data_IF_487656786278
#
_entry.id   IF_487656786278
#
_cell.length_a   1.000
_cell.length_b   1.000
_cell.length_c   1.000
_cell.angle_alpha   90.00
_cell.angle_beta   90.00
_cell.angle_gamma   90.00
#
_symmetry.space_group_name_H-M   'P 1'
#
loop_
_entity.id
_entity.type
_entity.pdbx_description
1 polymer ?
#
# COMPACT_ATOMS: atom_id res chain seq x y z
N UNK A 1 2.61 -26.58 -26.88
CA UNK A 1 2.34 -26.14 -25.95
C UNK A 1 2.85 -26.58 -24.34
N UNK A 2 2.87 -26.01 -23.39
CA UNK A 2 3.20 -27.02 -21.96
C UNK A 2 1.82 -27.41 -21.63
N UNK A 3 2.24 -28.02 -21.19
CA UNK A 3 0.95 -28.93 -20.34
C UNK A 3 1.22 -29.97 -19.22
N UNK A 4 0.61 -30.90 -18.44
CA UNK A 4 0.91 -31.51 -17.63
C UNK A 4 1.57 -33.18 -17.80
N UNK A 5 2.38 -33.36 -18.59
CA UNK A 5 2.84 -34.78 -18.76
C UNK A 5 2.55 -35.88 -17.75
N UNK A 6 1.75 -36.76 -18.35
CA UNK A 6 2.28 -38.26 -17.78
C UNK A 6 3.59 -39.09 -17.42
N UNK A 7 3.90 -39.63 -16.30
CA UNK A 7 5.74 -40.82 -16.58
C UNK A 7 5.76 -41.03 -17.92
N UNK A 8 4.81 -41.66 -18.66
CA UNK A 8 5.04 -42.58 -19.53
C UNK A 8 4.99 -41.59 -21.18
N UNK A 9 4.12 -40.35 -20.99
CA UNK A 9 4.20 -39.46 -21.55
C UNK A 9 5.80 -38.93 -21.94
N UNK A 10 6.41 -38.42 -20.96
CA UNK A 10 7.52 -37.83 -20.97
C UNK A 10 8.66 -39.07 -21.05
N UNK A 11 8.40 -40.16 -20.29
CA UNK A 11 9.30 -41.81 -21.25
C UNK A 11 9.36 -41.46 -22.41
N UNK A 12 8.66 -41.48 -23.26
CA UNK A 12 7.90 -41.57 -24.75
C UNK A 12 8.78 -40.59 -25.34
N UNK A 13 8.73 -38.96 -24.61
CA UNK A 13 9.64 -37.69 -25.47
C UNK A 13 10.95 -37.80 -25.44
N UNK A 14 11.21 -38.71 -24.75
CA UNK A 14 12.74 -39.38 -24.33
C UNK A 14 13.22 -40.26 -24.63
N UNK A 15 12.38 -41.26 -25.51
CA UNK A 15 12.77 -42.18 -26.22
C UNK A 15 14.30 -41.95 -27.09
N UNK A 16 14.68 -40.94 -27.52
CA UNK A 16 15.52 -40.73 -28.15
C UNK A 16 17.32 -40.76 -27.70
N UNK A 17 16.87 -41.08 -26.10
CA UNK A 17 18.06 -41.24 -25.21
C UNK A 17 18.02 -42.66 -24.75
N UNK A 18 17.58 -43.59 -25.19
CA UNK A 18 17.24 -44.90 -25.37
C UNK A 18 16.63 -44.83 -23.54
N UNK A 19 15.89 -46.60 -23.85
CA UNK A 19 15.48 -46.60 -22.05
C UNK A 19 15.86 -46.62 -21.01
N UNK A 20 17.24 -47.12 -20.75
CA UNK A 20 17.89 -46.34 -19.19
C UNK A 20 18.38 -45.52 -19.04
N UNK A 21 18.83 -44.31 -20.21
CA UNK A 21 18.53 -42.73 -19.74
C UNK A 21 16.84 -41.73 -19.64
N UNK A 22 17.14 -42.29 -20.42
CA UNK A 22 15.08 -42.00 -20.28
C UNK A 22 14.57 -42.00 -18.93
N UNK A 23 14.99 -43.43 -18.25
CA UNK A 23 14.32 -43.20 -17.10
C UNK A 23 15.41 -42.69 -16.13
N UNK A 24 16.46 -42.68 -16.33
CA UNK A 24 17.29 -41.89 -15.45
C UNK A 24 17.00 -40.70 -14.94
N UNK A 25 16.58 -39.92 -16.18
CA UNK A 25 16.38 -38.45 -16.44
C UNK A 25 15.00 -38.18 -16.20
N UNK A 26 14.17 -38.50 -16.45
CA UNK A 26 12.57 -38.56 -16.47
C UNK A 26 12.32 -39.13 -14.78
N UNK A 27 12.86 -39.92 -14.31
CA UNK A 27 11.98 -40.66 -13.05
C UNK A 27 13.14 -40.38 -12.11
N UNK A 28 14.75 -40.94 -11.90
CA UNK A 28 15.52 -41.33 -10.94
C UNK A 28 15.92 -39.79 -10.29
N UNK A 29 16.40 -39.38 -11.57
CA UNK A 29 16.81 -37.86 -11.12
C UNK A 29 15.39 -36.69 -10.54
N UNK A 30 14.73 -37.13 -11.45
CA UNK A 30 13.64 -35.74 -10.73
C UNK A 30 12.71 -36.57 -9.25
N UNK A 31 12.90 -37.63 -8.92
CA UNK A 31 12.96 -38.38 -7.68
C UNK A 31 14.07 -37.32 -6.17
N UNK A 32 15.54 -37.49 -7.05
CA UNK A 32 16.36 -37.27 -6.44
C UNK A 32 16.26 -35.55 -6.03
N UNK A 33 15.77 -34.77 -6.57
CA UNK A 33 15.53 -33.57 -6.61
C UNK A 33 14.42 -33.33 -5.81
N UNK A 34 13.61 -34.07 -5.77
CA UNK A 34 12.11 -33.83 -4.80
C UNK A 34 12.71 -34.39 -3.27
N UNK A 35 13.98 -35.72 -3.09
CA UNK A 35 14.55 -36.03 -1.71
C UNK A 35 15.49 -34.50 -1.43
N UNK A 36 15.69 -34.06 -2.11
CA UNK A 36 16.67 -32.74 -1.71
C UNK A 36 15.75 -31.13 -1.67
N UNK A 37 14.56 -31.58 -1.63
CA UNK A 37 13.56 -30.07 -1.42
C UNK A 37 13.37 -30.68 0.20
N UNK A 38 13.49 -29.52 0.79
CA UNK A 38 13.34 -29.09 2.55
C UNK A 38 11.92 -28.46 2.52
N UNK A 39 11.22 -28.88 3.68
CA UNK A 39 10.03 -27.84 4.15
C UNK A 39 10.52 -26.69 4.91
N UNK A 40 10.60 -25.34 3.99
CA UNK A 40 10.79 -24.16 4.50
C UNK A 40 9.92 -23.24 4.38
N UNK A 41 10.25 -22.45 5.48
CA UNK A 41 9.05 -20.93 4.84
C UNK A 41 9.13 -19.76 4.07
N UNK A 42 8.85 -19.87 3.09
CA UNK A 42 9.91 -18.53 2.18
C UNK A 42 9.73 -17.31 2.51
N UNK A 43 8.43 -17.36 3.75
CA UNK A 43 8.10 -15.81 4.13
C UNK A 43 8.18 -15.79 5.47
N UNK A 44 9.31 -14.90 5.86
CA UNK A 44 9.09 -14.90 7.64
C UNK A 44 8.24 -14.79 8.05
N UNK A 45 7.76 -15.53 9.33
CA UNK A 45 6.63 -14.95 10.26
C UNK A 45 6.87 -13.67 10.76
N UNK A 46 7.66 -13.40 11.15
CA UNK A 46 7.65 -12.01 11.93
C UNK A 46 8.14 -10.63 10.61
N UNK A 47 7.70 -9.52 11.23
CA UNK A 47 8.06 -8.46 10.45
C UNK A 47 9.38 -7.99 10.71
N UNK A 48 9.78 -6.74 9.77
CA UNK A 48 11.05 -6.21 9.81
C UNK A 48 10.76 -5.29 9.57
N UNK A 49 10.36 -4.22 10.19
CA UNK A 49 9.80 -2.69 9.36
C UNK A 49 11.28 -1.94 10.01
N UNK A 50 11.23 -0.88 9.05
CA UNK A 50 12.16 -0.51 8.69
C UNK A 50 12.78 0.45 9.73
N UNK A 51 13.87 0.78 10.17
CA UNK A 51 14.47 1.73 11.38
C UNK A 51 15.00 2.85 10.91
N UNK A 52 14.68 3.41 11.76
CA UNK A 52 15.21 5.17 11.49
C UNK A 52 15.55 6.19 13.48
N UNK A 53 16.79 6.63 13.60
CA UNK A 53 17.28 6.38 14.85
C UNK A 53 16.11 7.72 15.12
N UNK A 54 15.80 8.06 16.41
CA UNK A 54 15.02 8.51 17.15
C UNK A 54 14.05 8.98 16.51
N UNK A 55 13.19 8.04 15.64
CA UNK A 55 11.62 9.08 14.91
C UNK A 55 10.92 9.27 15.68
N UNK A 56 10.70 8.75 17.26
CA UNK A 56 9.65 8.69 18.14
C UNK A 56 9.63 10.20 18.34
N UNK A 57 10.56 10.82 18.72
CA UNK A 57 11.03 11.76 19.13
C UNK A 57 11.13 13.30 18.12
N UNK A 58 11.82 12.50 16.88
CA UNK A 58 11.67 13.49 15.92
C UNK A 58 10.48 13.83 15.26
N UNK A 59 9.41 12.55 15.63
CA UNK A 59 7.68 12.64 14.77
C UNK A 59 6.78 13.71 16.27
N UNK A 60 7.14 13.67 17.11
CA UNK A 60 6.54 14.43 18.12
C UNK A 60 6.79 15.77 18.16
N UNK A 61 8.44 16.20 18.37
CA UNK A 61 9.63 17.31 18.10
C UNK A 61 8.41 18.18 16.29
N UNK A 62 8.43 17.88 15.32
CA UNK A 62 7.50 18.11 14.58
C UNK A 62 6.37 18.57 14.59
N UNK A 63 5.58 17.47 15.13
CA UNK A 63 4.61 18.21 15.43
C UNK A 63 4.04 18.79 16.13
N UNK A 64 4.63 18.96 17.65
CA UNK A 64 4.26 20.28 18.59
C UNK A 64 4.72 21.55 17.62
N UNK A 65 5.76 21.08 17.04
CA UNK A 65 6.32 22.92 16.47
C UNK A 65 5.41 23.21 15.51
N UNK A 66 5.08 22.50 14.46
CA UNK A 66 3.88 22.67 13.93
C UNK A 66 2.61 23.22 14.38
N UNK A 67 2.19 22.54 14.95
CA UNK A 67 0.94 22.80 15.82
C UNK A 67 1.12 24.38 16.63
N UNK A 68 2.28 24.53 17.19
CA UNK A 68 2.32 25.97 18.00
C UNK A 68 2.61 27.35 16.46
N UNK A 69 3.39 26.80 15.28
CA UNK A 69 3.21 27.67 14.47
C UNK A 69 1.54 27.94 13.73
N UNK A 70 1.09 26.86 13.81
CA UNK A 70 -0.52 26.93 13.34
C UNK A 70 -1.51 27.60 14.55
N UNK A 71 -1.47 27.22 15.47
CA UNK A 71 -2.28 27.63 16.81
C UNK A 71 -1.73 28.60 17.74
N UNK A 72 -0.75 28.90 17.52
CA UNK A 72 -0.01 29.70 18.44
C UNK A 72 0.65 29.09 19.78
N UNK A 73 1.57 30.10 20.50
CA UNK A 73 2.01 29.32 21.70
C UNK A 73 1.46 29.07 22.86
N UNK A 74 -0.16 29.16 22.81
CA UNK A 74 -0.88 28.65 23.58
C UNK A 74 -1.57 27.30 22.92
N UNK A 75 -1.62 26.38 22.60
CA UNK A 75 -2.64 25.35 22.19
C UNK A 75 -3.86 25.30 22.53
N UNK A 76 -5.24 25.25 21.66
CA UNK A 76 -6.34 24.86 22.18
C UNK A 76 -6.44 23.81 22.70
N UNK A 77 -7.31 23.11 23.95
CA UNK A 77 -7.35 22.43 24.57
C UNK A 77 -8.08 20.69 23.78
N UNK A 78 -8.33 21.15 22.67
CA UNK A 78 -9.38 20.12 21.39
C UNK A 78 -7.97 19.79 20.64
N UNK A 79 -6.87 20.56 20.49
CA UNK A 79 -5.50 20.54 20.00
C UNK A 79 -5.04 19.56 20.30
N UNK A 80 -4.53 19.75 21.73
CA UNK A 80 -3.49 19.09 22.71
C UNK A 80 -3.71 17.77 22.25
N UNK A 81 -5.40 17.53 23.02
CA UNK A 81 -6.03 16.14 23.70
C UNK A 81 -5.79 15.09 22.02
N UNK A 82 -6.32 15.94 21.04
CA UNK A 82 -6.40 15.33 19.48
C UNK A 82 -4.84 14.64 19.90
N UNK A 83 -3.42 15.53 19.61
CA UNK A 83 -1.98 15.33 19.15
C UNK A 83 -1.35 14.30 20.17
N UNK A 84 -1.96 14.38 21.57
CA UNK A 84 -1.53 13.65 22.63
C UNK A 84 -1.47 12.60 21.93
N UNK A 85 -2.98 12.56 21.79
CA UNK A 85 -3.82 10.41 21.86
C UNK A 85 -3.27 10.36 20.76
N UNK A 86 -2.99 10.84 19.75
CA UNK A 86 -2.54 10.31 18.24
C UNK A 86 -1.20 9.66 18.18
N UNK A 87 -0.12 10.97 19.06
CA UNK A 87 0.92 10.33 19.17
C UNK A 87 1.00 9.52 20.01
N UNK A 88 0.68 9.23 21.37
CA UNK A 88 0.50 8.21 21.67
C UNK A 88 0.48 6.96 21.36
N UNK A 89 -0.35 6.85 20.67
CA UNK A 89 -0.81 5.55 19.92
C UNK A 89 0.09 4.94 19.10
N UNK A 90 0.37 6.18 18.15
CA UNK A 90 1.49 6.04 16.68
C UNK A 90 2.39 5.65 17.07
N UNK A 91 3.44 5.80 18.69
CA UNK A 91 4.63 5.83 18.97
C UNK A 91 4.75 4.40 20.14
N UNK A 92 3.62 4.04 20.70
CA UNK A 92 3.36 2.75 21.30
C UNK A 92 3.30 1.61 20.92
N UNK A 93 2.98 1.88 19.15
CA UNK A 93 2.63 0.90 18.11
C UNK A 93 3.76 0.55 17.11
N UNK A 94 4.98 1.64 16.97
CA UNK A 94 6.12 1.52 15.93
C UNK A 94 6.24 2.15 15.28
N UNK A 95 5.06 2.84 15.10
CA UNK A 95 4.45 3.84 13.57
C UNK A 95 5.14 4.54 13.26
N UNK A 96 5.76 5.30 14.53
CA UNK A 96 6.31 6.76 14.11
C UNK A 96 7.11 6.12 12.77
N UNK A 97 8.22 5.52 12.77
CA UNK A 97 9.12 5.59 11.70
C UNK A 97 8.76 5.45 10.02
N UNK A 98 7.37 5.32 9.94
CA UNK A 98 6.41 4.96 8.57
C UNK A 98 6.01 6.89 8.37
N UNK A 99 5.43 7.31 10.03
CA UNK A 99 5.39 8.83 9.65
C UNK A 99 6.71 9.57 9.07
N UNK A 100 7.81 9.41 9.75
CA UNK A 100 9.15 9.99 9.74
C UNK A 100 9.12 9.74 7.70
N UNK A 101 8.85 8.93 7.49
CA UNK A 101 9.05 8.49 6.19
C UNK A 101 8.58 9.35 4.84
N UNK A 102 6.96 9.18 5.13
CA UNK A 102 6.03 10.20 4.63
C UNK A 102 6.21 11.26 4.48
N UNK A 103 6.68 11.91 6.11
CA UNK A 103 6.89 13.34 5.89
C UNK A 103 8.53 13.62 4.96
N UNK A 104 9.40 12.67 5.10
CA UNK A 104 10.64 13.23 4.45
C UNK A 104 10.69 13.05 2.94
N UNK A 105 9.54 11.97 2.45
CA UNK A 105 9.23 11.60 1.18
C UNK A 105 8.40 13.39 0.53
N UNK A 106 7.82 13.51 1.12
CA UNK A 106 6.93 14.37 0.60
C UNK A 106 7.09 16.03 0.76
N UNK A 107 8.55 16.49 2.02
CA UNK A 107 8.81 17.28 2.10
C UNK A 107 9.97 17.94 1.00
N UNK A 108 10.83 16.68 0.77
CA UNK A 108 12.09 16.83 -0.37
C UNK A 108 11.11 17.48 -1.61
N UNK A 109 10.10 16.05 -2.20
CA UNK A 109 9.37 16.65 -3.18
C UNK A 109 8.86 18.24 -3.33
N UNK A 110 8.04 18.66 -2.16
CA UNK A 110 7.77 20.14 -1.78
C UNK A 110 8.86 20.73 -2.07
N UNK A 111 10.27 20.79 -1.61
CA UNK A 111 11.50 21.57 -1.71
C UNK A 111 11.51 21.53 -3.40
N UNK A 112 11.55 20.53 -3.94
CA UNK A 112 12.05 20.27 -5.00
C UNK A 112 10.73 20.91 -6.08
N UNK A 113 10.02 21.71 -5.80
CA UNK A 113 8.42 22.11 -6.44
C UNK A 113 7.91 21.61 -6.62
N UNK A 114 7.57 20.10 -6.49
CA UNK A 114 6.68 19.57 -7.06
C UNK A 114 5.73 19.38 -5.67
N UNK A 115 4.28 19.52 -6.27
CA UNK A 115 3.36 19.07 -4.97
C UNK A 115 3.00 17.77 -4.91
N UNK A 116 3.19 17.30 -3.44
CA UNK A 116 2.47 15.75 -3.78
C UNK A 116 0.82 15.89 -2.29
N UNK A 117 0.10 15.13 -3.04
CA UNK A 117 -1.30 14.48 -2.27
C UNK A 117 -1.08 13.71 -1.85
N UNK A 118 -1.73 13.41 -0.51
CA UNK A 118 -2.43 12.21 0.32
C UNK A 118 -3.47 11.61 -0.42
N UNK A 119 -3.60 10.62 0.17
CA UNK A 119 -4.85 9.88 -0.15
C UNK A 119 -5.13 8.82 1.05
N UNK A 120 -6.76 8.60 0.70
CA UNK A 120 -7.05 7.35 1.62
C UNK A 120 -7.08 8.00 3.27
N UNK A 121 -6.77 6.58 4.27
CA UNK A 121 -7.34 7.30 5.83
C UNK A 121 -6.35 8.10 6.14
N UNK A 122 -5.01 8.49 5.76
CA UNK A 122 -4.09 9.39 6.69
C UNK A 122 -5.45 10.80 6.94
N UNK A 123 -5.91 11.49 5.70
CA UNK A 123 -6.05 12.75 6.36
C UNK A 123 -7.04 12.68 7.59
N UNK A 124 -7.77 11.20 8.06
CA UNK A 124 -8.25 11.52 9.70
C UNK A 124 -6.85 11.74 11.10
N UNK A 125 -5.88 11.55 10.43
CA UNK A 125 -4.75 11.70 11.43
C UNK A 125 -4.10 13.29 11.34
N UNK A 126 -4.37 13.91 13.00
CA UNK A 126 -3.75 15.49 13.03
C UNK A 126 -2.37 15.41 13.08
N UNK A 127 -1.72 14.21 13.55
CA UNK A 127 -0.15 14.03 13.48
C UNK A 127 0.29 14.41 11.90
N UNK A 128 -0.51 13.25 10.89
CA UNK A 128 0.10 13.70 9.50
C UNK A 128 -0.22 15.04 9.16
N UNK A 129 -1.10 15.50 9.03
CA UNK A 129 -1.68 17.27 9.04
C UNK A 129 -0.19 17.91 9.36
N UNK A 130 0.49 17.96 11.53
CA UNK A 130 1.20 18.33 11.97
C UNK A 130 2.54 18.29 11.15
N UNK A 131 2.54 17.13 10.51
CA UNK A 131 3.68 16.32 10.09
C UNK A 131 4.21 17.32 9.05
N UNK A 132 3.28 17.57 7.87
CA UNK A 132 2.85 18.47 6.61
C UNK A 132 3.19 16.96 5.92
N UNK A 133 2.72 15.73 5.98
CA UNK A 133 2.22 14.94 5.09
C UNK A 133 0.69 14.66 4.12
N UNK A 134 -0.17 15.45 5.14
CA UNK A 134 -1.69 15.72 4.21
C UNK A 134 -1.73 17.22 4.91
N UNK A 135 -2.51 17.63 3.90
CA UNK A 135 -3.20 19.27 4.11
C UNK A 135 -4.81 19.18 5.19
N UNK A 136 -4.99 17.89 4.79
CA UNK A 136 -6.37 17.75 5.76
C UNK A 136 -6.07 17.76 7.38
N UNK A 137 -7.02 18.95 7.63
CA UNK A 137 -7.05 19.52 9.49
C UNK A 137 -8.29 18.31 9.72
N UNK A 138 -8.31 16.97 10.12
CA UNK A 138 -8.94 15.98 10.77
C UNK A 138 -10.06 16.45 11.89
N UNK A 139 -9.60 18.03 12.73
CA UNK A 139 -10.16 18.59 13.55
C UNK A 139 -11.69 18.46 13.20
N UNK A 140 -12.77 19.11 14.20
CA UNK A 140 -14.13 19.56 13.99
C UNK A 140 -13.96 20.94 13.25
N UNK A 141 -14.95 21.53 12.31
CA UNK A 141 -14.94 22.64 12.10
C UNK A 141 -14.45 23.70 13.07
N UNK A 142 -14.04 24.94 12.62
CA UNK A 142 -13.50 26.12 13.17
C UNK A 142 -12.95 27.52 12.43
N UNK A 143 -13.21 28.21 13.62
CA UNK A 143 -12.32 29.44 12.87
C UNK A 143 -11.12 29.17 13.49
N UNK A 144 -9.86 30.01 12.79
CA UNK A 144 -8.34 30.42 13.26
C UNK A 144 -8.16 32.00 11.99
N UNK A 145 -7.66 33.06 13.70
CA UNK A 145 -6.89 33.53 12.78
C UNK A 145 -5.33 33.46 12.23
N UNK A 146 -5.35 33.82 11.06
CA UNK A 146 -3.90 34.15 11.09
C UNK A 146 -3.21 34.94 11.33
N UNK A 147 -3.05 35.81 12.10
CA UNK A 147 -2.15 37.09 12.66
C UNK A 147 -2.31 36.90 14.61
N UNK A 148 -3.43 36.58 15.09
CA UNK A 148 -3.15 36.58 16.28
C UNK A 148 -3.49 35.72 17.11
N UNK A 149 -3.79 33.80 16.30
CA UNK A 149 -3.87 32.92 16.89
C UNK A 149 -5.61 32.65 18.09
N UNK A 150 -6.14 33.93 17.46
CA UNK A 150 -7.75 33.46 18.16
C UNK A 150 -8.66 32.31 17.32
N UNK A 151 -9.35 31.29 17.96
CA UNK A 151 -9.90 30.42 17.64
C UNK A 151 -11.23 30.31 18.52
N UNK A 152 -12.03 29.35 17.15
CA UNK A 152 -13.58 29.48 17.83
C UNK A 152 -13.43 28.04 17.40
N UNK A 153 -14.06 27.35 18.33
CA UNK A 153 -14.61 25.77 18.32
C UNK A 153 -15.96 25.60 19.40
N UNK A 154 -15.82 26.60 19.88
CA UNK A 154 -17.12 26.29 20.77
C UNK A 154 -18.60 27.21 20.00
N UNK A 155 -18.19 28.28 19.64
CA UNK A 155 -19.77 29.15 19.76
C UNK A 155 -20.74 28.33 18.56
N UNK A 156 -21.99 28.74 19.32
CA UNK A 156 -23.55 28.04 18.07
C UNK A 156 -23.16 27.69 16.48
N UNK A 157 -22.68 28.94 16.20
CA UNK A 157 -22.43 28.69 15.10
C UNK A 157 -21.47 27.94 14.36
N UNK A 158 -20.22 27.62 14.88
CA UNK A 158 -19.35 26.21 14.56
C UNK A 158 -20.04 25.46 14.83
N UNK A 159 -20.69 25.08 16.04
CA UNK A 159 -21.24 23.69 16.42
C UNK A 159 -22.63 23.51 15.39
N UNK A 160 -23.27 24.40 14.55
CA UNK A 160 -24.22 23.80 13.66
C UNK A 160 -23.32 23.27 12.02
N UNK A 161 -22.07 23.12 12.48
CA UNK A 161 -21.46 22.71 11.41
C UNK A 161 -20.55 21.40 11.82
N UNK A 162 -21.11 20.88 12.95
CA UNK A 162 -20.36 19.93 13.20
C UNK A 162 -20.81 18.27 12.86
N UNK A 163 -19.46 17.80 12.20
CA UNK A 163 -20.22 16.49 11.03
C UNK A 163 -19.62 16.74 9.79
N UNK A 164 -19.38 18.16 9.72
CA UNK A 164 -19.07 18.35 7.86
C UNK A 164 -17.85 18.89 8.21
N UNK A 165 -17.75 20.50 7.30
CA UNK A 165 -16.16 21.03 6.49
C UNK A 165 -16.55 22.20 7.00
N UNK A 166 -15.49 22.60 7.48
CA UNK A 166 -14.94 23.99 8.47
C UNK A 166 -15.02 25.35 6.74
N UNK A 167 -14.88 24.58 5.87
CA UNK A 167 -14.71 25.38 4.61
C UNK A 167 -15.95 25.95 4.42
N UNK A 168 -17.17 25.23 4.55
CA UNK A 168 -18.83 25.33 4.57
C UNK A 168 -19.36 26.77 5.71
N UNK A 169 -18.17 26.62 6.67
CA UNK A 169 -18.74 27.78 7.22
C UNK A 169 -18.61 29.28 6.61
N UNK A 170 -19.33 30.41 6.93
CA UNK A 170 -19.46 31.27 6.85
C UNK A 170 -18.63 32.18 6.72
N UNK A 171 -17.94 33.53 5.90
CA UNK A 171 -16.79 34.01 6.20
C UNK A 171 -16.84 35.07 7.25
N UNK A 172 -15.84 35.19 7.98
CA UNK A 172 -15.76 36.03 9.77
C UNK A 172 -14.57 36.77 9.52
N UNK A 173 -14.61 37.76 10.00
CA UNK A 173 -13.62 38.91 10.86
C UNK A 173 -13.09 38.25 12.21
N UNK A 174 -11.71 38.16 12.25
CA UNK A 174 -11.33 37.87 13.52
C UNK A 174 -11.90 39.40 14.78
N UNK A 175 -12.70 38.63 16.03
CA UNK A 175 -13.02 39.88 16.61
C UNK A 175 -12.03 40.65 17.55
N UNK A 176 -10.69 40.17 17.49
CA UNK A 176 -9.60 40.37 18.11
C UNK A 176 -8.63 41.94 17.34
N UNK A 177 -8.53 41.28 15.85
CA UNK A 177 -7.67 41.81 15.41
C UNK A 177 -7.80 42.39 14.00
N UNK A 178 -9.20 42.08 13.42
CA UNK A 178 -9.94 42.15 12.30
C UNK A 178 -9.66 41.69 11.20
N UNK A 179 -8.76 40.89 11.31
CA UNK A 179 -8.22 40.06 9.98
C UNK A 179 -8.83 39.09 9.92
N UNK A 180 -9.14 38.59 8.02
CA UNK A 180 -10.13 37.43 8.03
C UNK A 180 -9.51 36.59 8.59
N UNK A 181 -10.41 34.80 9.01
CA UNK A 181 -10.65 34.15 9.73
C UNK A 181 -10.19 32.81 8.61
N UNK A 182 -9.57 32.20 8.86
CA UNK A 182 -9.21 31.15 7.98
C UNK A 182 -10.36 29.97 8.81
N UNK A 183 -10.69 29.00 7.65
CA UNK A 183 -11.86 28.16 8.04
C UNK A 183 -11.51 26.58 8.08
N UNK A 184 -11.10 26.20 9.10
CA UNK A 184 -10.94 24.48 9.00
C UNK A 184 -11.71 23.74 9.32
N UNK A 185 -10.74 22.16 9.45
CA UNK A 185 -11.35 20.77 10.09
C UNK A 185 -12.96 20.60 9.04
N UNK A 186 -12.40 18.96 9.11
CA UNK A 186 -13.61 18.46 8.36
C UNK A 186 -13.71 17.17 9.29
N UNK A 187 -13.94 17.41 10.67
CA UNK A 187 -14.18 16.43 11.64
C UNK A 187 -14.27 14.72 11.59
N UNK A 188 -12.87 14.18 11.45
CA UNK A 188 -12.66 12.90 10.20
C UNK A 188 -12.17 12.42 12.28
N UNK A 189 -12.65 11.27 12.22
CA UNK A 189 -12.51 10.46 13.30
C UNK A 189 -10.86 9.65 13.57
N UNK A 190 -9.73 9.98 14.47
CA UNK A 190 -9.08 9.41 14.04
C UNK A 190 -8.88 7.43 13.67
N UNK A 191 -9.72 7.15 14.75
CA UNK A 191 -10.39 5.68 14.31
C UNK A 191 -10.48 5.15 12.96
N UNK A 192 -10.68 5.86 12.08
CA UNK A 192 -10.71 5.66 10.43
C UNK A 192 -9.20 5.20 10.01
N UNK A 193 -8.30 5.82 10.65
CA UNK A 193 -6.65 5.02 10.41
C UNK A 193 -6.21 4.57 10.93
N UNK A 194 -6.26 4.33 12.57
CA UNK A 194 -5.36 3.05 13.17
C UNK A 194 -6.51 2.42 13.50
N UNK A 195 -7.87 2.52 13.51
CA UNK A 195 -8.76 1.27 14.11
C UNK A 195 -8.79 2.37 15.98
N UNK A 196 -10.00 1.70 16.11
CA UNK A 196 -10.02 1.65 17.85
C UNK A 196 -9.46 1.60 18.47
N UNK A 197 -8.35 0.26 18.33
CA UNK A 197 -7.53 -0.48 19.63
C UNK A 197 -6.18 0.04 18.86
N UNK A 198 -6.19 1.09 17.80
CA UNK A 198 -4.36 2.08 17.08
C UNK A 198 -3.80 0.84 16.53
N UNK A 199 -4.22 -0.18 16.68
CA UNK A 199 -3.79 -1.82 16.42
C UNK A 199 -3.47 -1.60 14.35
N UNK A 200 -4.40 -1.23 13.76
CA UNK A 200 -4.45 -1.50 12.86
C UNK A 200 -3.07 -0.89 12.21
N UNK A 201 -2.14 -1.39 11.15
CA UNK A 201 -1.25 -0.74 10.48
C UNK A 201 -1.74 0.53 9.55
N UNK A 202 -0.76 1.38 9.38
CA UNK A 202 -1.06 2.85 9.04
C UNK A 202 -0.85 2.44 7.65
N UNK A 203 -1.29 2.82 6.44
CA UNK A 203 -1.36 3.10 4.80
C UNK A 203 -1.60 4.35 4.41
N UNK A 204 -0.07 4.24 4.33
CA UNK A 204 0.21 6.35 3.74
C UNK A 204 0.38 6.32 2.26
N UNK A 205 -1.14 6.49 1.55
CA UNK A 205 -0.91 6.56 -0.20
C UNK A 205 -0.54 7.87 -0.28
N UNK A 206 0.78 8.29 -1.09
CA UNK A 206 1.03 9.55 -1.45
C UNK A 206 1.17 9.35 -3.01
N UNK A 207 0.41 10.65 -3.69
CA UNK A 207 0.38 10.57 -4.85
C UNK A 207 1.22 11.94 -5.59
N UNK A 208 2.55 11.33 -6.02
CA UNK A 208 3.31 11.95 -6.44
C UNK A 208 3.27 12.71 -7.88
N UNK A 209 3.81 14.12 -8.53
CA UNK A 209 3.77 13.78 -9.83
C UNK A 209 4.12 12.60 -10.88
N UNK A 210 4.00 12.47 -12.18
CA UNK A 210 4.49 11.89 -12.73
C UNK A 210 6.01 11.86 -13.05
N UNK A 211 6.29 12.60 -13.11
CA UNK A 211 7.44 13.30 -13.44
C UNK A 211 8.83 13.32 -11.98
N UNK A 212 8.35 13.50 -10.52
CA UNK A 212 8.92 13.47 -9.79
C UNK A 212 9.18 11.90 -9.21
N UNK A 213 8.04 11.45 -9.43
CA UNK A 213 7.85 9.39 -8.95
C UNK A 213 9.20 8.85 -9.13
N UNK A 214 10.28 8.81 -10.07
CA UNK A 214 11.08 7.99 -10.01
C UNK A 214 11.88 8.52 -8.95
N UNK A 215 12.08 10.26 -8.84
CA UNK A 215 13.04 10.91 -7.73
C UNK A 215 12.79 10.76 -6.31
N UNK A 216 11.39 10.72 -6.14
CA UNK A 216 10.75 10.36 -4.66
C UNK A 216 11.33 8.44 -4.82
N UNK A 217 11.42 7.68 -5.61
CA UNK A 217 12.06 6.08 -5.32
C UNK A 217 13.59 6.27 -5.11
N UNK A 218 14.23 6.91 -5.55
CA UNK A 218 15.23 7.08 -5.62
C UNK A 218 15.73 7.60 -4.30
N UNK A 219 15.04 8.69 -3.75
CA UNK A 219 15.21 9.37 -2.37
C UNK A 219 14.96 7.94 -0.93
N UNK A 220 14.40 7.00 -1.25
CA UNK A 220 14.25 6.30 -0.29
C UNK A 220 15.65 5.71 -0.13
N UNK A 221 16.38 5.48 -1.00
CA UNK A 221 17.98 4.67 -1.08
C UNK A 221 18.87 5.67 -0.15
N UNK A 222 18.23 7.21 -0.41
CA UNK A 222 19.18 8.22 0.86
C UNK A 222 18.40 7.66 1.79
N UNK A 223 17.35 7.70 2.42
CA UNK A 223 17.07 8.12 3.28
C UNK A 223 17.29 6.41 4.27
N UNK A 224 17.19 5.23 3.80
CA UNK A 224 17.80 4.05 4.30
C UNK A 224 18.87 3.56 3.91
N UNK A 225 19.65 3.94 2.80
CA UNK A 225 21.06 3.98 2.23
C UNK A 225 21.06 2.94 1.00
N UNK A 226 22.47 2.77 0.23
CA UNK A 226 22.25 2.30 -0.56
C UNK A 226 22.28 1.07 -0.67
N UNK A 227 21.61 0.26 -1.40
CA UNK A 227 21.25 -1.57 -1.97
C UNK A 227 20.56 -1.79 -0.98
N UNK A 228 19.37 -0.92 -0.18
CA UNK A 228 18.34 -1.28 0.89
C UNK A 228 17.04 -1.05 0.15
N UNK A 229 16.98 -0.46 -1.32
CA UNK A 229 15.90 -0.35 -1.61
C UNK A 229 15.24 -0.77 -2.87
N UNK A 230 14.41 -2.01 -3.19
CA UNK A 230 13.88 -2.26 -4.67
C UNK A 230 12.70 -2.16 -4.74
N UNK A 231 12.67 -2.34 -6.06
CA UNK A 231 11.05 -1.87 -6.14
C UNK A 231 10.76 -2.92 -6.28
N UNK A 232 9.16 -3.48 -5.79
CA UNK A 232 8.46 -4.40 -5.26
C UNK A 232 8.26 -4.89 -6.88
N UNK A 233 7.99 -6.54 -6.73
CA UNK A 233 7.85 -7.46 -7.78
C UNK A 233 6.02 -7.74 -7.51
N UNK A 234 5.27 -7.69 -8.71
CA UNK A 234 4.07 -7.93 -9.15
C UNK A 234 4.19 -9.47 -9.64
N UNK A 235 2.70 -10.29 -8.94
CA UNK A 235 2.73 -11.78 -9.70
C UNK A 235 1.26 -11.83 -10.08
N UNK A 236 1.33 -11.69 -11.57
CA UNK A 236 -0.57 -11.63 -11.90
C UNK A 236 -0.37 -13.28 -12.22
N UNK A 237 -1.69 -13.66 -11.83
CA UNK A 237 -2.23 -14.82 -11.83
C UNK A 237 -3.41 -14.98 -12.70
N UNK A 238 -3.95 -15.87 -12.83
CA UNK A 238 -5.15 -16.32 -13.79
C UNK A 238 -6.35 -16.02 -13.35
N UNK A 239 -6.86 -15.07 -13.49
CA UNK A 239 -8.47 -14.80 -13.01
C UNK A 239 -9.33 -15.54 -13.70
N UNK A 240 -10.59 -15.91 -12.70
CA UNK A 240 -11.67 -16.69 -13.27
C UNK A 240 -12.31 -16.60 -14.46
N UNK A 241 -12.63 -15.76 -14.87
CA UNK A 241 -12.97 -15.28 -16.42
C UNK A 241 -12.00 -15.96 -17.55
N UNK A 242 -10.86 -15.28 -17.10
CA UNK A 242 -9.56 -15.76 -18.04
C UNK A 242 -9.14 -17.29 -18.13
N UNK A 243 -9.47 -17.80 -17.01
CA UNK A 243 -9.30 -19.53 -16.68
C UNK A 243 -10.50 -20.15 -17.49
N UNK A 244 -11.52 -19.74 -17.62
CA UNK A 244 -12.78 -20.29 -18.13
C UNK A 244 -12.53 -19.68 -19.98
N UNK A 245 -12.50 -18.75 -20.17
CA UNK A 245 -12.04 -18.59 -21.50
C UNK A 245 -11.02 -19.45 -22.10
N UNK A 246 -9.50 -19.69 -21.39
CA UNK A 246 -8.37 -20.66 -21.70
C UNK A 246 -8.68 -21.95 -22.12
N UNK A 247 -9.52 -22.67 -21.13
CA UNK A 247 -10.35 -24.00 -21.54
C UNK A 247 -11.63 -23.79 -22.30
N UNK A 248 -12.61 -23.35 -22.84
CA UNK A 248 -13.31 -23.00 -23.81
C UNK A 248 -12.33 -22.94 -24.84
N UNK A 249 -11.72 -22.00 -24.99
CA UNK A 249 -10.39 -21.99 -26.53
C UNK A 249 -9.51 -23.36 -26.22
N UNK A 250 -9.14 -23.93 -25.79
CA UNK A 250 -8.76 -25.39 -25.87
C UNK A 250 -9.57 -26.35 -26.40
N UNK A 251 -11.09 -26.30 -26.20
CA UNK A 251 -11.76 -26.94 -26.44
C UNK A 251 -12.11 -26.86 -28.21
N UNK A 252 -12.00 -25.91 -28.37
CA UNK A 252 -12.18 -25.18 -29.46
C UNK A 252 -11.64 -25.76 -30.66
N UNK A 253 -10.10 -25.42 -30.52
CA UNK A 253 -9.33 -26.02 -30.94
C UNK A 253 -8.79 -27.35 -31.38
N UNK A 254 -8.92 -27.84 -29.71
CA UNK A 254 -8.83 -29.18 -29.78
C UNK A 254 -9.65 -29.53 -31.04
N UNK A 255 -11.30 -29.72 -30.86
CA UNK A 255 -11.89 -29.65 -32.10
C UNK A 255 -11.83 -29.50 -33.58
N UNK A 256 -10.91 -28.67 -33.52
CA UNK A 256 -10.98 -28.20 -35.08
C UNK A 256 -10.05 -28.88 -35.54
N UNK A 257 -8.85 -29.07 -34.52
CA UNK A 257 -7.63 -30.57 -34.94
C UNK A 257 -8.26 -31.41 -35.44
N UNK A 258 -9.07 -32.29 -34.77
CA UNK A 258 -9.74 -33.27 -34.46
C UNK A 258 -10.99 -33.46 -35.97
N UNK A 259 -11.38 -32.73 -36.46
CA UNK A 259 -11.75 -31.90 -37.76
C UNK A 259 -11.18 -32.37 -38.58
N UNK A 260 -9.96 -31.84 -38.93
CA UNK A 260 -9.04 -32.14 -39.97
C UNK A 260 -8.43 -33.47 -40.49
N UNK A 261 -8.67 -34.37 -38.78
CA UNK A 261 -8.04 -35.78 -39.13
C UNK A 261 -9.49 -36.46 -38.95
N UNK A 262 -10.36 -35.92 -39.58
CA UNK A 262 -11.79 -36.85 -39.53
C UNK A 262 -12.01 -37.11 -38.38
N UNK A 263 -11.91 -36.88 -37.05
CA UNK A 263 -12.67 -37.04 -36.08
C UNK A 263 -13.37 -36.26 -35.66
N UNK A 264 -14.81 -36.92 -34.42
CA UNK A 264 -15.08 -36.30 -34.09
C UNK A 264 -14.62 -35.16 -32.87
N UNK A 265 -16.22 -33.77 -33.17
CA UNK A 265 -15.72 -32.54 -32.29
C UNK A 265 -15.79 -33.35 -30.79
N UNK A 266 -14.92 -32.60 -30.00
CA UNK A 266 -15.12 -32.71 -28.62
C UNK A 266 -16.62 -31.54 -28.08
N UNK A 267 -17.28 -32.16 -27.13
CA UNK A 267 -18.70 -31.78 -27.15
C UNK A 267 -18.19 -31.25 -24.97
N UNK A 268 -17.72 -30.30 -24.49
CA UNK A 268 -17.94 -30.59 -22.97
C UNK A 268 -19.17 -29.88 -22.47
N UNK A 269 -19.84 -30.44 -21.72
CA UNK A 269 -20.96 -29.35 -20.39
C UNK A 269 -20.17 -28.48 -20.03
N UNK A 270 -21.37 -27.19 -19.71
CA UNK A 270 -20.58 -26.11 -19.30
C UNK A 270 -19.86 -26.38 -17.77
N UNK A 271 -20.97 -27.55 -16.76
CA UNK A 271 -20.10 -27.91 -15.59
C UNK A 271 -18.65 -28.22 -15.85
N UNK A 272 -18.06 -29.25 -16.84
CA UNK A 272 -16.87 -30.10 -16.95
C UNK A 272 -16.14 -28.88 -17.47
N UNK A 273 -16.36 -27.61 -17.81
CA UNK A 273 -15.32 -26.57 -18.54
C UNK A 273 -14.86 -25.71 -17.23
N UNK A 274 -16.34 -25.31 -16.23
CA UNK A 274 -16.29 -24.80 -15.03
C UNK A 274 -15.06 -25.08 -14.01
N UNK A 275 -15.77 -26.87 -13.66
CA UNK A 275 -14.49 -27.63 -13.18
C UNK A 275 -12.89 -27.77 -13.51
N UNK A 276 -12.84 -27.31 -14.84
CA UNK A 276 -11.25 -27.48 -15.38
C UNK A 276 -10.43 -26.01 -15.28
N UNK A 277 -11.95 -25.09 -15.40
CA UNK A 277 -11.46 -23.79 -14.97
C UNK A 277 -10.98 -23.64 -13.67
N UNK A 278 -12.11 -23.97 -12.72
CA UNK A 278 -11.69 -23.95 -11.08
C UNK A 278 -10.09 -24.23 -10.81
N UNK A 279 -9.73 -25.40 -11.53
CA UNK A 279 -8.20 -26.02 -11.56
C UNK A 279 -7.16 -25.24 -11.78
N UNK A 280 -7.06 -24.03 -13.13
CA UNK A 280 -6.93 -22.82 -13.44
C UNK A 280 -6.53 -21.30 -12.62
N UNK A 281 -7.50 -21.24 -12.27
CA UNK A 281 -7.59 -20.26 -11.34
C UNK A 281 -6.37 -20.17 -10.02
N UNK A 282 -6.51 -18.48 -10.10
CA UNK A 282 -4.54 -18.17 -9.30
C UNK A 282 -3.22 -18.81 -9.86
N UNK A 283 -3.32 -19.72 -10.74
CA UNK A 283 -2.13 -19.94 -11.10
C UNK A 283 -0.94 -18.72 -11.98
N UNK A 284 0.06 -18.88 -11.16
CA UNK A 284 1.18 -17.88 -11.76
C UNK A 284 1.13 -17.77 -13.41
N UNK A 285 0.89 -16.69 -14.32
CA UNK A 285 0.95 -16.28 -15.33
C UNK A 285 2.06 -15.13 -15.32
N UNK A 286 2.60 -14.23 -15.06
CA UNK A 286 2.80 -12.91 -15.59
C UNK A 286 3.72 -12.51 -14.33
N UNK A 287 5.13 -12.16 -14.37
CA UNK A 287 6.03 -11.34 -13.47
C UNK A 287 6.09 -9.72 -13.89
N UNK A 288 6.20 -8.92 -12.89
CA UNK A 288 6.07 -7.82 -13.57
C UNK A 288 6.82 -6.70 -12.41
N UNK A 289 6.82 -5.27 -12.70
CA UNK A 289 6.89 -4.45 -11.61
C UNK A 289 6.02 -3.65 -10.61
N UNK A 290 5.99 -3.83 -9.63
CA UNK A 290 4.83 -2.36 -9.26
C UNK A 290 4.97 -0.90 -8.75
N UNK A 291 4.26 0.24 -9.82
CA UNK A 291 4.60 1.32 -10.24
C UNK A 291 5.04 2.30 -9.12
N UNK A 292 4.48 1.79 -8.00
CA UNK A 292 4.32 2.40 -6.61
C UNK A 292 5.39 2.14 -5.68
N UNK A 293 5.83 0.58 -5.48
CA UNK A 293 5.78 0.05 -4.25
C UNK A 293 7.69 -0.42 -3.95
N UNK A 294 7.77 0.36 -3.05
CA UNK A 294 9.44 0.00 -2.97
C UNK A 294 9.53 -0.80 -1.64
N UNK A 295 10.28 -1.95 -1.35
CA UNK A 295 10.65 -2.76 -0.59
C UNK A 295 12.11 -1.91 -0.04
N UNK A 296 11.64 -2.05 1.24
CA UNK A 296 12.72 -1.46 2.48
C UNK A 296 13.51 -2.94 2.94
N UNK A 297 14.84 -2.80 2.94
CA UNK A 297 15.21 -4.22 3.12
C UNK A 297 16.35 -3.62 4.60
N UNK A 298 16.16 -3.85 6.00
CA UNK A 298 17.01 -3.22 6.60
C UNK A 298 18.08 -3.53 6.96
N UNK A 299 19.16 -2.87 7.62
CA UNK A 299 20.57 -2.99 7.49
C UNK A 299 20.53 -4.41 8.46
N UNK A 300 21.60 -5.08 7.88
CA UNK A 300 21.81 -6.35 8.68
C UNK A 300 20.98 -7.88 8.42
N UNK A 301 19.86 -7.38 7.22
CA UNK A 301 19.17 -8.64 6.72
C UNK A 301 19.59 -9.15 5.40
N UNK A 302 19.34 -10.25 5.30
CA UNK A 302 19.63 -10.69 4.11
C UNK A 302 18.83 -11.22 3.02
#
# INVERSE_FOLDING_TARGET
PLYLHTTEEMLHECDYLGSDKAYEVVVTNTNKIMDMCEEIEPVRPDKCPPFIENSDQMLRTICENRAHEIYGPELPQIVTERLERELNSIISNGYSVMYIIAQKLVWKSNDDGYLVGSRGSVGSSLAATMAGITEVNPLSPHYLCPKCYYNDFYSDEVKAFAGGAGCDMPDKICPKCGAKLNKMGFDIPFETFLGFKGNKEPDIDLNFSNEYQSKAHAYTEVIFGKGQTFKAGTIGTVAEKTAYGFVMKYFEEKSAKNALEGKPPIVKRKCEIERIAEGCIDIRRTTGQHPGGIVVLPIGEE
#
